data_IF_986559132990
#
_entry.id   IF_986559132990
#
_cell.length_a   1.000
_cell.length_b   1.000
_cell.length_c   1.000
_cell.angle_alpha   90.00
_cell.angle_beta   90.00
_cell.angle_gamma   90.00
#
_symmetry.space_group_name_H-M   'P 1'
#
loop_
_entity.id
_entity.type
_entity.pdbx_description
1 polymer ?
#
# COMPACT_ATOMS: atom_id res chain seq x y z
N UNK A 1 -12.40 -27.73 27.36
CA UNK A 1 -13.34 -26.47 28.36
C UNK A 1 -13.28 -25.59 26.83
N UNK A 2 -14.23 -25.37 26.68
CA UNK A 2 -14.47 -24.16 25.73
C UNK A 2 -14.92 -23.05 25.94
N UNK A 3 -14.54 -22.06 25.68
CA UNK A 3 -14.77 -21.08 25.97
C UNK A 3 -16.10 -20.00 25.84
N UNK A 4 -17.30 -20.44 26.54
CA UNK A 4 -18.61 -19.64 25.99
C UNK A 4 -18.48 -18.60 25.45
N UNK A 5 -19.78 -18.49 24.59
CA UNK A 5 -19.81 -17.29 23.65
C UNK A 5 -19.46 -16.22 24.57
N UNK A 6 -18.43 -14.79 24.18
CA UNK A 6 -18.17 -13.80 25.30
C UNK A 6 -19.27 -12.75 25.27
N UNK A 7 -20.04 -12.82 25.94
CA UNK A 7 -20.36 -11.11 26.41
C UNK A 7 -19.29 -10.64 26.45
N UNK A 8 -19.39 -9.69 26.20
CA UNK A 8 -18.30 -8.46 26.02
C UNK A 8 -18.28 -7.89 27.51
N UNK A 9 -16.72 -8.18 28.10
CA UNK A 9 -16.64 -8.09 29.58
C UNK A 9 -15.91 -6.08 29.53
N UNK A 10 -16.54 -5.21 29.30
CA UNK A 10 -16.25 -3.91 29.18
C UNK A 10 -17.07 -3.01 29.00
N UNK A 11 -17.24 -1.88 29.72
CA UNK A 11 -18.04 -0.61 29.70
C UNK A 11 -19.19 -0.42 30.62
N UNK A 12 -19.63 -0.98 31.20
CA UNK A 12 -21.06 -0.55 32.14
C UNK A 12 -19.66 -0.37 33.40
N UNK A 13 -19.19 0.97 33.41
CA UNK A 13 -19.24 2.10 34.52
C UNK A 13 -20.24 2.35 35.40
N UNK A 14 -20.18 1.26 36.50
CA UNK A 14 -21.41 1.17 37.50
C UNK A 14 -20.49 2.17 38.28
N UNK A 15 -21.30 3.51 38.29
CA UNK A 15 -20.82 4.56 39.47
C UNK A 15 -21.76 4.50 40.44
N UNK A 16 -20.87 3.90 41.63
CA UNK A 16 -21.80 3.89 43.18
C UNK A 16 -22.45 5.32 43.02
N UNK A 17 -24.07 4.81 43.51
CA UNK A 17 -24.85 6.05 43.76
C UNK A 17 -25.52 6.89 42.62
N UNK A 18 -25.13 6.41 40.74
CA UNK A 18 -25.44 7.15 39.88
C UNK A 18 -26.65 6.39 38.99
N UNK A 19 -27.96 7.15 38.72
CA UNK A 19 -28.53 6.33 38.26
C UNK A 19 -28.07 5.49 36.94
N UNK A 20 -28.41 4.18 36.47
CA UNK A 20 -28.04 3.92 35.19
C UNK A 20 -28.26 4.30 33.99
N UNK A 21 -29.03 5.26 33.57
CA UNK A 21 -29.73 5.78 32.39
C UNK A 21 -28.69 7.13 32.69
N UNK A 22 -28.59 7.57 33.04
CA UNK A 22 -27.91 9.22 33.76
C UNK A 22 -26.12 8.60 33.63
N UNK A 23 -25.80 7.65 33.75
CA UNK A 23 -24.49 7.02 33.27
C UNK A 23 -24.35 6.86 32.13
N UNK A 24 -24.99 6.49 31.45
CA UNK A 24 -25.32 6.10 29.57
C UNK A 24 -25.35 7.15 28.86
N UNK A 25 -26.10 8.24 29.47
CA UNK A 25 -26.38 9.64 28.80
C UNK A 25 -24.64 10.48 28.69
N UNK A 26 -24.07 10.07 30.23
CA UNK A 26 -22.82 10.99 30.43
C UNK A 26 -22.02 10.62 29.59
N UNK A 27 -21.71 9.23 29.26
CA UNK A 27 -20.83 8.22 28.92
C UNK A 27 -20.98 8.35 27.24
N UNK A 28 -22.26 8.88 26.64
CA UNK A 28 -22.41 9.27 24.82
C UNK A 28 -21.79 10.95 25.15
N UNK A 29 -21.60 11.75 25.52
CA UNK A 29 -21.37 13.27 25.69
C UNK A 29 -19.44 12.78 25.39
N UNK A 30 -19.68 11.91 26.60
CA UNK A 30 -18.07 12.18 27.37
C UNK A 30 -16.91 11.15 26.08
N UNK A 31 -17.70 10.51 24.60
CA UNK A 31 -17.16 9.65 23.94
C UNK A 31 -16.20 10.96 23.05
N UNK A 32 -16.60 12.00 22.66
CA UNK A 32 -15.41 13.22 22.12
C UNK A 32 -14.27 13.23 22.84
N UNK A 33 -14.11 13.00 24.07
CA UNK A 33 -12.87 12.41 24.61
C UNK A 33 -11.29 11.42 24.36
N UNK A 34 -10.54 11.71 24.96
CA UNK A 34 -9.84 10.61 23.91
C UNK A 34 -10.21 9.30 25.26
N UNK A 35 -9.56 8.12 24.55
CA UNK A 35 -9.99 6.76 25.23
C UNK A 35 -9.25 6.58 26.14
N UNK A 36 -8.22 7.03 26.56
CA UNK A 36 -7.35 6.59 27.65
C UNK A 36 -7.19 8.10 28.79
N UNK A 37 -7.62 9.49 28.01
CA UNK A 37 -8.06 10.19 29.22
C UNK A 37 -9.75 9.58 29.76
N UNK A 38 -10.68 8.89 29.39
CA UNK A 38 -11.85 8.33 29.59
C UNK A 38 -12.00 7.65 31.16
N UNK A 39 -10.64 6.65 30.02
CA UNK A 39 -10.18 5.51 31.13
C UNK A 39 -10.23 5.86 32.62
N UNK A 40 -9.23 6.82 32.61
CA UNK A 40 -8.38 7.25 34.48
C UNK A 40 -9.15 8.55 34.62
N UNK A 41 -10.16 9.31 34.09
CA UNK A 41 -11.08 10.38 34.96
C UNK A 41 -12.44 10.31 34.39
N UNK A 42 -12.61 9.30 33.44
CA UNK A 42 -13.93 9.22 33.11
C UNK A 42 -15.18 9.28 34.26
N UNK A 43 -14.92 8.12 35.48
CA UNK A 43 -16.13 8.08 35.94
C UNK A 43 -15.64 9.19 37.03
N UNK A 44 -14.61 9.67 38.01
CA UNK A 44 -15.04 11.32 38.34
C UNK A 44 -15.40 12.23 38.13
N UNK A 45 -16.16 12.48 36.14
CA UNK A 45 -16.49 13.32 35.29
C UNK A 45 -17.81 13.04 35.61
N UNK A 46 -18.81 11.70 35.55
CA UNK A 46 -19.40 11.13 35.82
C UNK A 46 -20.13 11.29 37.24
N UNK A 47 -19.46 11.33 38.38
CA UNK A 47 -19.50 11.31 39.53
C UNK A 47 -20.20 13.16 39.16
N UNK A 48 -18.89 13.93 39.10
CA UNK A 48 -19.55 15.26 39.37
C UNK A 48 -20.72 15.61 38.45
N UNK A 49 -20.56 15.24 36.94
CA UNK A 49 -21.88 15.55 36.44
C UNK A 49 -23.77 14.95 37.39
N UNK A 50 -23.31 13.85 37.95
CA UNK A 50 -24.51 13.22 38.58
C UNK A 50 -24.53 14.30 39.88
N UNK A 51 -23.57 14.77 40.62
CA UNK A 51 -23.98 15.70 41.95
C UNK A 51 -23.90 17.14 41.16
N UNK A 52 -24.14 16.95 40.21
CA UNK A 52 -24.44 18.79 39.92
C UNK A 52 -25.67 18.97 38.77
N UNK A 53 -26.45 17.35 39.16
CA UNK A 53 -27.51 17.18 38.17
C UNK A 53 -29.22 17.16 39.01
N UNK A 54 -28.31 17.13 40.06
CA UNK A 54 -29.17 16.05 41.26
C UNK A 54 -29.70 14.72 41.24
N UNK A 55 -29.91 14.27 41.98
CA UNK A 55 -30.71 12.67 42.68
C UNK A 55 -31.46 11.84 41.64
N UNK A 56 -32.37 12.88 40.90
CA UNK A 56 -33.47 12.53 40.15
C UNK A 56 -32.96 12.57 38.78
N UNK A 57 -32.20 13.10 38.58
CA UNK A 57 -31.54 13.33 37.05
C UNK A 57 -31.26 11.91 36.27
N UNK A 58 -31.63 11.61 35.22
CA UNK A 58 -31.62 10.46 34.47
C UNK A 58 -31.12 10.52 33.25
N UNK A 59 -30.78 11.90 32.49
CA UNK A 59 -29.99 12.14 31.44
C UNK A 59 -29.50 13.65 31.86
N UNK A 60 -28.32 13.78 31.40
CA UNK A 60 -27.49 15.11 30.94
C UNK A 60 -28.01 15.76 30.02
N UNK A 61 -28.34 17.10 30.41
CA UNK A 61 -28.81 18.13 29.93
C UNK A 61 -28.26 18.12 28.30
N UNK A 62 -28.92 18.91 27.36
CA UNK A 62 -28.46 19.37 26.33
C UNK A 62 -27.15 20.12 26.26
N UNK A 63 -27.55 21.40 26.88
CA UNK A 63 -26.14 22.36 26.97
C UNK A 63 -24.77 21.64 27.79
N UNK A 64 -25.43 21.32 28.89
CA UNK A 64 -24.30 20.81 29.49
C UNK A 64 -23.69 19.62 28.72
N UNK A 65 -24.38 18.95 27.67
CA UNK A 65 -23.96 18.14 26.78
C UNK A 65 -23.14 18.40 25.58
N UNK A 66 -23.47 19.70 24.69
CA UNK A 66 -22.55 20.27 24.14
C UNK A 66 -21.52 20.97 24.63
N UNK A 67 -21.39 21.61 25.45
CA UNK A 67 -20.38 21.78 26.60
C UNK A 67 -19.12 20.81 26.43
N UNK A 68 -19.65 19.40 26.97
CA UNK A 68 -18.57 18.13 27.18
C UNK A 68 -18.30 17.67 25.45
N UNK A 69 -18.93 17.98 24.47
CA UNK A 69 -18.74 17.70 23.19
C UNK A 69 -17.51 18.28 22.64
N UNK A 70 -17.32 19.93 23.01
CA UNK A 70 -17.11 20.88 22.61
C UNK A 70 -15.20 21.05 23.60
N UNK A 71 -15.64 20.84 25.19
CA UNK A 71 -13.99 20.86 25.68
C UNK A 71 -13.22 19.32 25.32
N UNK A 72 -14.55 18.32 25.27
CA UNK A 72 -13.84 16.69 24.92
C UNK A 72 -12.91 16.54 23.17
N UNK A 73 -13.64 17.27 22.18
CA UNK A 73 -13.07 17.62 20.95
C UNK A 73 -11.88 18.70 21.12
N UNK A 74 -11.86 19.28 22.23
CA UNK A 74 -10.77 20.53 22.16
C UNK A 74 -9.63 19.93 23.24
N UNK A 75 -9.79 18.55 24.02
CA UNK A 75 -8.79 18.11 24.69
C UNK A 75 -8.18 17.21 23.91
N UNK A 76 -9.32 16.58 22.48
CA UNK A 76 -8.37 15.54 22.00
C UNK A 76 -7.34 16.03 21.08
N UNK A 77 -7.92 17.74 20.25
CA UNK A 77 -7.18 18.15 19.61
C UNK A 77 -5.78 18.49 20.23
N UNK A 78 -5.76 19.29 21.29
CA UNK A 78 -4.18 19.67 22.16
C UNK A 78 -3.43 18.53 22.59
N UNK A 79 -4.23 17.14 22.74
CA UNK A 79 -3.03 16.22 23.15
C UNK A 79 -3.13 14.76 22.18
N UNK A 80 -3.46 15.82 20.48
CA UNK A 80 -2.38 15.01 19.63
C UNK A 80 -1.57 15.80 19.10
N UNK A 81 -1.13 14.49 18.23
CA UNK A 81 0.45 15.34 16.90
C UNK A 81 -0.05 17.13 16.60
N UNK A 82 1.01 17.40 16.45
CA UNK A 82 0.17 18.52 15.17
C UNK A 82 0.29 18.57 14.06
N UNK A 83 -0.84 19.68 13.86
CA UNK A 83 -1.89 19.02 12.25
C UNK A 83 -0.82 18.27 10.85
N UNK A 84 0.87 18.64 10.42
CA UNK A 84 1.03 18.30 9.27
C UNK A 84 1.83 16.85 9.77
N UNK A 85 2.00 16.58 11.28
CA UNK A 85 2.91 15.06 11.56
C UNK A 85 1.45 14.02 11.63
N UNK A 86 -0.04 14.63 11.88
CA UNK A 86 -0.96 14.10 11.60
C UNK A 86 -1.50 13.79 10.29
N UNK A 87 -1.42 14.37 9.67
CA UNK A 87 -1.78 13.94 8.10
C UNK A 87 -0.70 13.58 7.39
N UNK A 88 0.62 13.46 7.60
CA UNK A 88 1.58 12.80 7.56
C UNK A 88 1.40 10.98 8.26
N UNK A 89 0.83 10.97 9.34
CA UNK A 89 0.34 9.82 9.62
C UNK A 89 -0.98 9.03 9.28
N UNK A 90 -1.70 9.89 8.84
CA UNK A 90 -3.24 9.71 8.66
C UNK A 90 -3.18 9.30 6.82
N UNK A 91 -2.62 9.97 5.48
CA UNK A 91 -2.35 9.63 4.30
C UNK A 91 -1.41 8.89 3.98
N UNK A 92 0.19 9.50 4.65
CA UNK A 92 1.14 8.95 4.27
C UNK A 92 2.31 7.72 5.04
N UNK A 93 0.99 7.20 6.33
CA UNK A 93 1.90 6.27 7.25
C UNK A 93 2.88 6.66 7.78
N UNK A 94 3.92 7.73 8.08
CA UNK A 94 4.50 8.25 8.74
C UNK A 94 4.42 7.69 10.21
N UNK A 95 5.57 7.35 10.58
CA UNK A 95 5.91 7.40 12.28
C UNK A 95 5.78 8.44 13.13
N UNK A 96 5.47 8.53 14.19
CA UNK A 96 4.88 9.59 15.12
C UNK A 96 5.91 9.27 16.36
N UNK A 97 6.24 10.49 16.70
CA UNK A 97 7.05 10.34 17.85
C UNK A 97 7.01 9.63 19.20
N UNK A 98 7.46 9.12 19.95
CA UNK A 98 7.25 8.16 21.34
C UNK A 98 5.86 9.31 22.09
N UNK A 99 6.18 10.32 22.28
CA UNK A 99 5.39 11.29 22.69
C UNK A 99 3.66 10.93 22.63
N UNK A 100 3.34 10.59 21.27
CA UNK A 100 2.22 10.48 20.83
C UNK A 100 2.08 8.90 20.64
N UNK A 101 2.34 8.40 21.44
CA UNK A 101 2.33 6.81 21.13
C UNK A 101 0.72 6.39 22.13
N UNK A 102 0.75 7.21 22.92
CA UNK A 102 -1.06 6.92 23.80
C UNK A 102 -2.19 7.63 22.65
N UNK A 103 -1.91 8.46 21.86
CA UNK A 103 -2.44 8.80 20.90
C UNK A 103 -2.81 8.35 19.86
N UNK A 104 -1.71 7.02 19.38
CA UNK A 104 -1.79 6.64 18.51
C UNK A 104 -2.38 5.43 18.72
N UNK A 105 -2.34 4.36 20.26
CA UNK A 105 -3.16 3.58 20.55
C UNK A 105 -4.91 3.89 20.52
N UNK A 106 -5.20 5.54 20.63
CA UNK A 106 -6.64 5.99 21.00
C UNK A 106 -6.94 6.04 19.77
N UNK A 107 -6.29 6.30 18.47
CA UNK A 107 -6.42 6.45 16.78
C UNK A 107 -6.61 4.97 17.01
N UNK A 108 -5.63 4.10 16.81
CA UNK A 108 -5.60 2.43 16.05
C UNK A 108 -6.75 1.90 16.29
N UNK A 109 -7.50 1.76 17.98
CA UNK A 109 -8.86 1.27 18.62
C UNK A 109 -9.85 1.87 18.00
N UNK A 110 -10.14 3.13 17.26
CA UNK A 110 -11.04 3.42 17.14
C UNK A 110 -11.78 3.22 15.59
N UNK A 111 -12.90 3.34 15.60
CA UNK A 111 -13.39 3.37 14.03
C UNK A 111 -12.75 4.17 13.44
N UNK A 112 -12.80 5.29 13.52
CA UNK A 112 -12.01 6.55 12.52
C UNK A 112 -10.73 6.35 11.78
N UNK A 113 -10.46 5.06 12.41
CA UNK A 113 -9.44 4.93 11.57
C UNK A 113 -9.04 3.66 10.28
N UNK A 114 -10.09 2.78 10.70
CA UNK A 114 -10.70 2.16 9.70
C UNK A 114 -11.24 3.02 8.28
N UNK A 115 -12.22 4.41 8.74
CA UNK A 115 -12.70 4.91 7.68
C UNK A 115 -11.12 5.56 7.21
N UNK A 116 -10.14 6.47 7.76
CA UNK A 116 -9.20 7.13 7.45
C UNK A 116 -8.49 5.82 6.28
N UNK A 117 -7.93 4.59 6.72
CA UNK A 117 -7.68 3.49 6.16
C UNK A 117 -8.12 3.37 4.89
N UNK A 118 -9.60 3.22 4.61
CA UNK A 118 -10.48 2.74 3.21
C UNK A 118 -9.90 3.90 2.25
N UNK A 119 -10.22 5.51 3.14
CA UNK A 119 -9.83 7.03 2.02
C UNK A 119 -8.68 6.88 2.11
N UNK A 120 -7.72 6.58 2.64
CA UNK A 120 -6.16 6.71 2.34
C UNK A 120 -5.61 5.35 0.87
N UNK A 121 -6.41 3.84 0.89
CA UNK A 121 -6.10 2.76 -0.15
C UNK A 121 -7.38 3.40 -1.47
N UNK A 122 -8.09 4.43 -1.45
CA UNK A 122 -9.04 4.40 -2.52
C UNK A 122 -8.43 5.80 -2.67
N UNK A 123 -7.89 6.80 -2.44
CA UNK A 123 -7.59 7.75 -2.89
C UNK A 123 -6.52 7.94 -4.54
N UNK A 124 -5.92 6.84 -4.36
CA UNK A 124 -5.63 6.50 -5.70
C UNK A 124 -6.54 5.97 -6.79
N UNK A 125 -7.42 5.86 -6.37
CA UNK A 125 -8.59 5.33 -7.46
C UNK A 125 -9.24 6.29 -7.62
N UNK A 126 -9.71 7.89 -6.88
CA UNK A 126 -10.42 9.25 -7.38
C UNK A 126 -9.67 9.42 -8.70
N UNK A 127 -8.42 9.67 -8.88
CA UNK A 127 -8.26 10.24 -10.11
C UNK A 127 -8.37 9.41 -11.16
N UNK A 128 -8.25 8.25 -11.11
CA UNK A 128 -9.09 7.39 -12.58
C UNK A 128 -10.25 7.53 -12.24
N UNK A 129 -10.94 7.15 -11.47
CA UNK A 129 -12.47 7.79 -11.20
C UNK A 129 -13.25 8.72 -11.87
N UNK A 130 -12.98 9.82 -11.62
CA UNK A 130 -13.24 11.08 -11.92
C UNK A 130 -13.16 11.38 -13.44
N UNK A 131 -11.82 10.89 -13.87
CA UNK A 131 -11.44 10.77 -15.59
C UNK A 131 -12.36 10.04 -16.56
N UNK A 132 -12.87 9.00 -15.42
CA UNK A 132 -13.72 7.81 -16.23
C UNK A 132 -15.42 8.76 -16.13
N UNK A 133 -15.71 9.55 -15.08
CA UNK A 133 -17.02 10.12 -14.95
C UNK A 133 -17.15 11.17 -16.17
N UNK A 134 -16.81 11.40 -16.87
CA UNK A 134 -16.69 12.36 -18.01
C UNK A 134 -17.04 11.97 -19.28
N UNK A 135 -17.07 10.53 -19.47
CA UNK A 135 -17.94 10.01 -20.58
C UNK A 135 -17.08 9.89 -21.56
N UNK A 136 -16.00 10.53 -21.91
CA UNK A 136 -15.13 10.80 -22.94
C UNK A 136 -13.85 9.47 -22.76
N UNK A 137 -13.78 9.02 -21.56
CA UNK A 137 -12.38 7.82 -21.27
C UNK A 137 -12.40 6.92 -22.19
N UNK A 138 -11.17 6.41 -22.83
CA UNK A 138 -10.95 5.39 -23.42
C UNK A 138 -11.23 4.50 -22.50
N UNK A 139 -11.41 3.29 -23.29
CA UNK A 139 -12.15 1.92 -22.42
C UNK A 139 -10.69 1.45 -21.69
N UNK A 140 -9.52 1.98 -22.08
CA UNK A 140 -8.18 1.82 -21.26
C UNK A 140 -8.22 2.58 -19.85
N UNK A 141 -8.98 3.66 -19.17
CA UNK A 141 -9.33 3.83 -18.53
C UNK A 141 -10.15 3.06 -17.38
N UNK A 142 -11.16 3.20 -18.17
CA UNK A 142 -12.55 2.21 -17.58
C UNK A 142 -11.91 0.95 -16.93
N UNK A 143 -11.02 -0.01 -17.66
CA UNK A 143 -10.37 -1.23 -17.39
C UNK A 143 -9.23 -0.92 -15.72
N UNK A 144 -8.76 0.45 -15.82
CA UNK A 144 -7.74 0.74 -14.82
C UNK A 144 -8.69 1.46 -13.32
N UNK A 145 -9.72 1.84 -14.17
CA UNK A 145 -10.91 2.60 -13.44
C UNK A 145 -10.99 1.20 -12.21
N UNK A 146 -11.94 0.24 -13.00
CA UNK A 146 -12.25 -1.34 -12.04
C UNK A 146 -11.39 -1.72 -11.89
N UNK A 147 -10.12 -1.63 -11.85
CA UNK A 147 -9.31 -2.39 -11.33
C UNK A 147 -8.30 -1.84 -9.93
N UNK A 148 -8.57 -0.66 -9.88
CA UNK A 148 -8.75 0.06 -8.60
C UNK A 148 -9.75 0.31 -7.65
N UNK A 149 -10.99 0.06 -8.43
CA UNK A 149 -12.52 0.17 -7.02
C UNK A 149 -12.08 -1.78 -6.90
N UNK A 150 -11.47 -2.94 -7.87
CA UNK A 150 -11.49 -4.12 -7.39
C UNK A 150 -10.31 -3.88 -6.20
N UNK A 151 -9.20 -3.42 -6.36
CA UNK A 151 -8.22 -3.43 -5.18
C UNK A 151 -8.88 -2.23 -3.93
N UNK A 152 -9.31 -1.13 -3.92
CA UNK A 152 -10.06 -0.65 -2.94
C UNK A 152 -10.88 -1.21 -2.05
N UNK A 153 -11.76 -1.90 -2.98
CA UNK A 153 -12.88 -3.64 -2.60
C UNK A 153 -11.63 -4.48 -1.73
N UNK A 154 -11.04 -5.15 -2.25
CA UNK A 154 -10.39 -5.87 -1.84
C UNK A 154 -9.39 -5.57 -0.44
N UNK A 155 -8.55 -4.09 -0.31
CA UNK A 155 -7.91 -3.95 0.29
C UNK A 155 -8.93 -3.30 1.97
N UNK A 156 -10.32 -3.15 1.38
CA UNK A 156 -11.42 -3.17 2.34
C UNK A 156 -12.11 -4.00 3.12
N UNK A 157 -12.28 -5.47 2.36
CA UNK A 157 -12.13 -7.15 3.15
C UNK A 157 -11.09 -7.43 3.36
N UNK A 158 -9.54 -7.03 3.11
CA UNK A 158 -8.21 -7.22 3.90
C UNK A 158 -9.10 -7.57 5.42
N UNK A 159 -8.77 -8.66 6.24
CA UNK A 159 -8.79 -8.03 7.48
C UNK A 159 -8.67 -7.72 8.71
N UNK A 160 -9.23 -6.91 9.29
CA UNK A 160 -9.14 -5.57 9.92
C UNK A 160 -8.00 -5.72 11.19
N UNK A 161 -7.98 -7.15 11.77
CA UNK A 161 -6.71 -7.74 12.74
C UNK A 161 -5.44 -7.43 12.32
N UNK A 162 -5.78 -8.10 11.24
CA UNK A 162 -3.81 -8.31 10.60
C UNK A 162 -3.19 -6.95 10.49
N UNK A 163 -3.79 -5.59 10.03
CA UNK A 163 -3.37 -4.40 9.29
C UNK A 163 -3.37 -3.98 10.60
N UNK A 164 -4.19 -3.71 11.86
CA UNK A 164 -3.85 -3.13 13.05
C UNK A 164 -2.78 -3.47 14.00
N UNK A 165 -3.06 -5.01 13.77
CA UNK A 165 -1.49 -5.93 14.37
C UNK A 165 -0.55 -4.95 13.61
N UNK A 166 -0.36 -5.06 12.20
CA UNK A 166 1.10 -3.91 11.96
C UNK A 166 1.03 -2.91 12.08
N UNK A 167 0.33 -2.44 12.33
CA UNK A 167 0.18 -0.70 12.52
C UNK A 167 0.44 -0.71 14.29
N UNK A 168 0.11 -1.56 14.59
CA UNK A 168 0.63 -1.39 16.21
C UNK A 168 1.88 -2.06 16.60
N UNK A 169 2.70 -3.06 15.53
CA UNK A 169 3.97 -3.00 15.41
C UNK A 169 4.35 -2.06 15.17
N UNK A 170 4.40 -1.39 13.75
CA UNK A 170 5.10 0.02 13.15
C UNK A 170 5.04 0.93 13.79
N UNK A 171 4.01 1.04 14.65
CA UNK A 171 3.72 2.53 15.87
C UNK A 171 4.37 2.78 17.46
N UNK A 172 3.96 1.07 18.21
CA UNK A 172 4.46 1.18 19.60
C UNK A 172 5.09 0.26 19.47
N UNK A 173 5.70 -0.80 19.29
CA UNK A 173 6.90 -1.72 19.31
C UNK A 173 7.82 -1.26 19.01
N UNK A 174 8.79 -0.75 19.99
CA UNK A 174 10.10 -0.02 19.96
C UNK A 174 10.99 -1.51 19.37
N UNK A 175 11.81 -0.82 18.31
CA UNK A 175 12.59 -1.72 18.06
C UNK A 175 13.67 -2.14 19.29
N UNK A 176 14.04 -3.82 19.17
CA UNK A 176 15.10 -3.91 20.20
C UNK A 176 16.52 -2.87 19.98
N UNK A 177 16.98 -2.20 21.23
CA UNK A 177 18.15 -1.42 21.38
C UNK A 177 19.70 -2.49 20.76
N UNK A 178 19.82 -2.09 20.09
CA UNK A 178 21.30 -2.87 19.48
C UNK A 178 22.47 -1.41 19.70
N UNK A 179 23.45 -2.14 20.65
CA UNK A 179 25.00 -1.32 20.30
C UNK A 179 24.92 -1.03 19.60
N UNK A 180 25.45 0.08 19.14
CA UNK A 180 26.29 0.69 18.04
C UNK A 180 27.55 1.05 17.87
N UNK A 181 28.87 1.16 17.36
CA UNK A 181 29.96 0.73 16.83
C UNK A 181 30.87 1.60 18.30
N UNK A 182 30.00 2.75 18.32
CA UNK A 182 30.83 3.63 19.90
C UNK A 182 30.04 3.21 21.17
N UNK A 183 29.51 2.11 20.85
CA UNK A 183 28.60 1.58 22.74
C UNK A 183 27.04 3.04 22.75
N UNK A 184 27.02 3.12 21.89
CA UNK A 184 25.09 3.96 22.00
C UNK A 184 24.36 3.17 22.11
N UNK A 185 23.41 3.07 22.45
CA UNK A 185 21.91 2.51 22.56
C UNK A 185 21.36 2.81 21.17
N UNK A 186 20.94 1.88 20.08
CA UNK A 186 20.54 2.66 18.90
C UNK A 186 19.60 1.89 18.66
N UNK A 187 17.78 1.97 18.34
CA UNK A 187 16.70 1.88 18.74
C UNK A 187 16.38 1.06 17.33
N UNK A 188 17.27 -0.36 16.66
CA UNK A 188 16.81 -0.74 15.25
C UNK A 188 15.28 -1.00 15.06
N UNK A 189 14.25 0.04 14.38
CA UNK A 189 13.62 -0.21 13.83
C UNK A 189 13.54 -1.90 12.76
N UNK A 190 12.43 -2.53 13.42
CA UNK A 190 12.66 -3.98 12.27
C UNK A 190 12.49 -3.54 11.36
N UNK A 191 12.75 -3.83 10.20
CA UNK A 191 12.13 -3.47 9.10
C UNK A 191 12.11 -4.91 8.05
N UNK A 192 11.02 -4.78 7.90
CA UNK A 192 10.04 -5.94 7.00
C UNK A 192 10.66 -5.99 6.01
N UNK A 193 10.89 -7.28 5.33
CA UNK A 193 11.62 -6.88 4.00
C UNK A 193 10.68 -7.99 3.14
N UNK A 194 9.98 -7.98 2.57
CA UNK A 194 9.33 -9.28 1.88
C UNK A 194 10.20 -10.23 0.93
N UNK A 195 10.06 -11.35 1.15
CA UNK A 195 10.71 -12.94 0.82
C UNK A 195 10.78 -12.62 -0.93
N UNK A 196 12.15 -12.58 -1.19
CA UNK A 196 12.41 -12.88 -2.59
C UNK A 196 11.48 -13.61 -3.76
N UNK A 197 11.26 -15.00 -3.20
CA UNK A 197 11.11 -16.02 -3.43
C UNK A 197 9.78 -15.88 -3.66
N UNK A 198 8.89 -15.67 -3.30
CA UNK A 198 7.11 -15.44 -3.50
C UNK A 198 6.68 -14.30 -4.20
N UNK A 199 7.60 -13.06 -4.45
CA UNK A 199 7.32 -12.48 -4.59
C UNK A 199 7.89 -12.34 -6.46
N UNK A 200 9.16 -12.82 -6.14
CA UNK A 200 9.37 -13.19 -8.03
C UNK A 200 8.62 -14.03 -9.02
N UNK A 201 8.10 -15.41 -7.79
CA UNK A 201 7.21 -16.07 -8.95
C UNK A 201 5.97 -15.49 -8.97
N UNK A 202 5.63 -14.73 -8.51
CA UNK A 202 4.00 -14.28 -8.56
C UNK A 202 4.96 -12.39 -9.89
N UNK A 203 6.07 -11.86 -9.88
CA UNK A 203 6.43 -11.10 -10.71
C UNK A 203 6.64 -12.35 -12.05
N UNK A 204 7.45 -13.54 -12.19
CA UNK A 204 7.65 -14.43 -13.43
C UNK A 204 6.66 -14.59 -14.06
N UNK A 205 4.91 -14.84 -13.17
CA UNK A 205 3.70 -15.27 -13.55
C UNK A 205 3.12 -14.36 -14.49
N UNK A 206 3.17 -12.70 -13.75
CA UNK A 206 3.14 -11.32 -14.97
C UNK A 206 3.45 -11.05 -15.49
N UNK A 207 5.00 -11.49 -15.82
CA UNK A 207 5.93 -11.05 -17.11
C UNK A 207 5.62 -12.09 -18.18
N UNK A 208 5.62 -13.82 -17.47
CA UNK A 208 4.84 -14.79 -18.52
C UNK A 208 3.51 -14.31 -19.39
N UNK A 209 2.57 -14.28 -18.40
CA UNK A 209 1.29 -14.36 -18.87
C UNK A 209 1.45 -12.69 -19.77
N UNK A 210 2.43 -11.91 -19.55
CA UNK A 210 2.17 -11.21 -20.57
C UNK A 210 2.78 -10.69 -21.69
N UNK A 211 4.19 -11.66 -21.63
CA UNK A 211 4.89 -12.18 -22.73
C UNK A 211 3.97 -12.85 -23.85
N UNK A 212 3.23 -13.49 -23.06
CA UNK A 212 2.07 -14.53 -24.05
C UNK A 212 0.76 -13.37 -24.78
N UNK A 213 0.45 -13.23 -23.96
CA UNK A 213 -1.20 -11.98 -24.07
C UNK A 213 -0.43 -10.84 -24.93
N UNK A 214 0.41 -9.87 -24.74
CA UNK A 214 1.13 -8.96 -25.38
C UNK A 214 1.78 -9.10 -26.97
N UNK A 215 2.66 -10.25 -26.66
CA UNK A 215 2.91 -10.77 -28.05
C UNK A 215 2.07 -11.26 -29.22
N UNK A 216 0.83 -12.15 -28.83
CA UNK A 216 -0.31 -12.87 -29.27
C UNK A 216 -0.96 -11.21 -29.93
N UNK A 217 -1.35 -10.31 -29.18
CA UNK A 217 -1.58 -9.20 -29.60
C UNK A 217 -0.96 -8.46 -30.20
N UNK A 218 0.63 -7.99 -30.76
CA UNK A 218 1.04 -7.38 -31.20
C UNK A 218 1.17 -8.14 -32.68
N UNK A 219 1.08 -9.38 -32.60
CA UNK A 219 0.77 -9.96 -34.22
C UNK A 219 -0.76 -9.83 -34.41
N UNK A 220 -1.65 -10.17 -33.76
CA UNK A 220 -3.29 -10.23 -34.17
C UNK A 220 -3.15 -8.78 -34.41
N UNK A 221 -3.08 -7.80 -33.86
CA UNK A 221 -3.88 -6.32 -33.97
C UNK A 221 -4.37 -6.57 -35.29
N UNK A 222 -5.50 -5.48 -35.76
CA UNK A 222 -5.73 -5.46 -37.39
C UNK A 222 -5.37 -3.85 -37.71
N UNK A 223 -4.64 -2.68 -36.63
CA UNK A 223 -4.39 -1.70 -36.86
C UNK A 223 -3.01 -1.63 -36.56
N UNK A 224 -2.39 -0.43 -36.82
CA UNK A 224 -0.93 0.57 -36.62
C UNK A 224 -1.06 1.51 -36.53
N UNK A 225 -0.46 2.06 -35.74
CA UNK A 225 0.16 3.60 -36.13
C UNK A 225 0.72 4.28 -36.94
N UNK A 226 0.10 5.06 -38.01
CA UNK A 226 0.95 5.68 -38.97
C UNK A 226 0.80 7.19 -38.96
N UNK A 227 2.18 7.67 -38.99
CA UNK A 227 2.56 9.03 -39.03
C UNK A 227 2.21 8.98 -40.69
N UNK A 228 0.81 9.88 -40.59
CA UNK A 228 1.35 10.61 -41.88
C UNK A 228 2.04 12.37 -42.28
N UNK A 229 2.68 12.48 -43.11
CA UNK A 229 3.29 13.94 -43.39
C UNK A 229 1.64 14.47 -44.13
N UNK A 230 1.42 15.44 -43.85
CA UNK A 230 0.32 16.33 -44.01
C UNK A 230 0.23 16.75 -45.54
N UNK A 231 -0.49 17.22 -45.98
CA UNK A 231 0.21 17.70 -47.68
C UNK A 231 0.70 19.18 -47.97
N UNK A 232 1.98 19.42 -47.79
CA UNK A 232 2.55 20.54 -47.72
C UNK A 232 1.94 21.81 -48.48
N UNK A 233 0.87 22.73 -48.39
CA UNK A 233 0.88 23.78 -49.29
C UNK A 233 1.60 24.92 -49.32
N UNK A 234 2.53 25.15 -50.00
CA UNK A 234 3.33 26.36 -50.28
C UNK A 234 3.81 26.62 -48.95
N UNK A 235 3.44 26.81 -47.68
CA UNK A 235 3.92 27.38 -46.82
C UNK A 235 4.46 26.96 -45.49
N UNK A 236 5.74 26.64 -44.98
CA UNK A 236 6.50 25.20 -44.13
C UNK A 236 6.07 25.37 -42.56
N UNK A 237 4.86 24.36 -42.94
CA UNK A 237 4.22 23.86 -41.70
C UNK A 237 4.59 22.20 -41.59
N UNK A 238 5.71 21.55 -41.04
CA UNK A 238 5.96 20.20 -40.81
C UNK A 238 4.90 19.73 -39.80
N UNK A 239 4.05 19.60 -40.43
CA UNK A 239 2.46 19.12 -39.76
C UNK A 239 2.53 17.13 -40.14
N UNK A 240 2.61 16.29 -38.72
CA UNK A 240 2.48 15.20 -38.69
C UNK A 240 1.05 15.05 -38.39
N UNK A 241 0.17 13.78 -38.68
CA UNK A 241 -1.09 13.54 -38.80
C UNK A 241 -0.46 11.87 -38.16
N UNK A 242 -1.03 11.50 -36.92
CA UNK A 242 -1.02 10.36 -36.26
C UNK A 242 -2.46 9.44 -36.36
N UNK A 243 -2.20 8.92 -37.21
CA UNK A 243 -3.78 7.87 -37.61
C UNK A 243 -3.34 6.20 -37.47
N UNK A 244 -4.68 5.75 -37.10
CA UNK A 244 -4.51 4.19 -37.97
C UNK A 244 -4.63 3.97 -39.11
N UNK A 245 -3.94 2.92 -39.81
CA UNK A 245 -3.79 2.41 -40.77
C UNK A 245 -3.74 0.75 -40.88
N UNK A 246 -4.84 0.21 -41.60
CA UNK A 246 -4.70 -1.33 -41.43
C UNK A 246 -3.20 -2.17 -41.59
N UNK A 247 -3.30 -3.14 -40.78
CA UNK A 247 -1.85 -3.51 -41.00
C UNK A 247 -1.26 -4.40 -42.24
N UNK A 248 -0.15 -4.13 -42.87
CA UNK A 248 0.41 -4.58 -43.76
C UNK A 248 1.16 -5.46 -43.84
N UNK A 249 1.27 -6.26 -44.53
CA UNK A 249 1.91 -7.99 -44.82
C UNK A 249 3.59 -7.54 -44.12
N UNK A 250 4.51 -6.60 -44.24
CA UNK A 250 5.64 -6.51 -43.86
C UNK A 250 6.00 -5.98 -42.33
N UNK A 251 4.60 -5.39 -41.83
CA UNK A 251 4.81 -4.94 -39.56
C UNK A 251 4.91 -6.53 -39.14
N UNK A 252 4.22 -7.36 -39.81
CA UNK A 252 4.74 -8.68 -39.14
C UNK A 252 6.18 -9.36 -39.24
N UNK A 253 6.70 -8.76 -40.08
CA UNK A 253 7.76 -9.50 -39.72
C UNK A 253 8.82 -8.41 -39.39
N UNK A 254 8.31 -7.47 -39.27
CA UNK A 254 9.28 -6.26 -37.98
C UNK A 254 8.58 -6.53 -36.94
N UNK A 255 7.42 -6.82 -36.19
CA UNK A 255 6.79 -7.20 -34.89
C UNK A 255 8.06 -8.52 -34.93
N UNK A 256 7.98 -9.69 -35.09
CA UNK A 256 8.56 -10.70 -35.00
C UNK A 256 9.89 -10.22 -34.89
N UNK A 257 10.77 -9.82 -35.86
CA UNK A 257 11.84 -9.66 -35.65
C UNK A 257 12.39 -8.77 -34.06
N UNK A 258 11.85 -7.50 -34.06
CA UNK A 258 11.24 -6.66 -32.16
C UNK A 258 11.61 -7.61 -31.15
N UNK A 259 10.41 -9.03 -31.48
CA UNK A 259 10.31 -9.65 -30.40
C UNK A 259 11.61 -10.91 -30.22
N UNK A 260 12.30 -11.06 -31.33
CA UNK A 260 13.20 -12.00 -31.32
C UNK A 260 14.58 -11.13 -31.04
N UNK A 261 14.79 -9.71 -31.16
CA UNK A 261 15.65 -9.02 -30.26
C UNK A 261 15.24 -8.87 -29.05
N UNK A 262 14.41 -8.76 -28.83
CA UNK A 262 13.73 -8.46 -27.16
C UNK A 262 14.63 -9.61 -26.25
N UNK A 263 14.01 -10.92 -26.93
CA UNK A 263 14.47 -11.99 -26.52
C UNK A 263 15.99 -12.62 -26.50
N UNK A 264 16.71 -12.10 -27.35
CA UNK A 264 18.13 -12.00 -27.28
C UNK A 264 18.69 -11.23 -26.10
N UNK A 265 17.87 -9.54 -25.80
CA UNK A 265 18.82 -9.13 -25.00
C UNK A 265 18.28 -9.11 -24.10
N UNK A 266 16.90 -10.11 -24.00
CA UNK A 266 16.88 -10.60 -22.35
C UNK A 266 17.55 -12.12 -21.91
N UNK A 267 18.01 -12.41 -22.78
CA UNK A 267 18.74 -13.65 -22.39
C UNK A 267 20.51 -13.17 -22.37
N UNK A 268 21.30 -12.00 -22.70
CA UNK A 268 22.16 -11.39 -22.91
C UNK A 268 22.20 -10.44 -21.12
N UNK A 269 21.04 -9.52 -20.68
CA UNK A 269 20.87 -9.48 -19.39
C UNK A 269 20.46 -10.62 -18.54
N UNK A 270 20.01 -11.39 -18.75
CA UNK A 270 20.12 -12.70 -17.40
C UNK A 270 21.44 -13.26 -17.15
N UNK A 271 22.40 -13.33 -18.15
CA UNK A 271 23.31 -13.65 -18.24
C UNK A 271 24.41 -12.78 -17.15
N UNK A 272 24.08 -11.43 -16.95
CA UNK A 272 24.31 -10.44 -16.38
C UNK A 272 24.15 -10.68 -15.21
N UNK A 273 22.80 -10.77 -15.17
CA UNK A 273 21.97 -10.91 -13.80
C UNK A 273 22.45 -11.93 -12.79
N UNK A 274 22.86 -13.26 -13.48
CA UNK A 274 23.04 -14.18 -12.85
C UNK A 274 24.78 -14.11 -12.35
N UNK A 275 25.68 -13.01 -12.88
CA UNK A 275 26.92 -13.08 -12.73
C UNK A 275 26.89 -11.74 -11.39
N UNK A 276 25.91 -10.44 -11.23
CA UNK A 276 25.69 -9.92 -10.61
C UNK A 276 25.29 -10.98 -9.10
N UNK A 277 24.43 -11.39 -9.17
CA UNK A 277 23.61 -12.24 -8.03
C UNK A 277 24.76 -13.57 -7.54
N UNK A 278 25.61 -14.19 -8.43
CA UNK A 278 26.54 -15.37 -8.06
C UNK A 278 27.44 -14.41 -7.08
N UNK A 279 27.88 -13.12 -7.44
CA UNK A 279 29.09 -12.30 -6.69
C UNK A 279 28.23 -11.61 -5.50
N UNK A 280 27.02 -11.18 -5.30
CA UNK A 280 26.32 -9.86 -4.42
C UNK A 280 26.17 -11.18 -3.34
N UNK A 281 25.35 -12.09 -3.53
CA UNK A 281 24.62 -12.71 -2.98
C UNK A 281 25.74 -13.51 -1.63
N UNK A 282 26.26 -13.89 -1.77
CA UNK A 282 27.83 -14.69 -0.32
C UNK A 282 27.88 -13.84 0.32
N UNK A 283 27.68 -12.39 -0.51
CA UNK A 283 28.69 -10.83 0.23
C UNK A 283 27.48 -10.68 1.08
N UNK A 284 25.80 -10.75 0.98
CA UNK A 284 24.97 -10.19 2.05
C UNK A 284 25.13 -9.88 3.12
N UNK A 285 25.46 -8.65 3.78
CA UNK A 285 25.89 -8.13 5.46
C UNK A 285 24.35 -8.69 6.05
N UNK A 286 25.21 -9.42 7.14
CA UNK A 286 24.13 -9.65 8.46
C UNK A 286 23.56 -8.58 8.70
N UNK A 287 22.38 -8.59 8.69
CA UNK A 287 21.17 -7.55 9.81
C UNK A 287 20.18 -7.91 10.39
N UNK A 288 20.69 -8.08 12.15
CA UNK A 288 20.34 -8.60 12.91
C UNK A 288 18.96 -7.67 12.62
N UNK A 289 18.13 -6.54 12.67
CA UNK A 289 17.47 -6.10 12.59
C UNK A 289 16.07 -6.73 12.06
N UNK A 290 16.52 -7.47 10.75
CA UNK A 290 15.96 -7.44 9.26
C UNK A 290 14.89 -8.78 9.65
N UNK A 291 13.86 -8.59 9.31
CA UNK A 291 12.66 -9.74 9.60
C UNK A 291 12.40 -9.80 7.62
N UNK A 292 12.59 -10.64 7.03
CA UNK A 292 12.11 -11.24 5.84
C UNK A 292 10.50 -11.63 5.51
N UNK A 293 9.88 -11.00 5.65
CA UNK A 293 8.41 -11.55 5.47
C UNK A 293 7.95 -12.35 4.43
N UNK A 294 7.16 -13.36 4.26
CA UNK A 294 6.18 -13.84 2.93
C UNK A 294 5.27 -12.66 3.00
N UNK A 295 4.87 -12.33 1.30
CA UNK A 295 3.56 -11.38 0.84
C UNK A 295 2.98 -12.00 1.66
N UNK A 296 1.57 -11.13 1.74
CA UNK A 296 0.12 -11.13 2.32
C UNK A 296 -0.55 -11.95 1.23
N UNK A 297 -1.55 -12.90 1.98
CA UNK A 297 -2.04 -13.46 1.45
C UNK A 297 -2.76 -13.48 0.07
N UNK A 298 -3.20 -11.76 -0.19
CA UNK A 298 -3.88 -10.84 -0.62
C UNK A 298 -2.87 -10.51 -1.37
N UNK A 299 -1.91 -11.05 -1.91
CA UNK A 299 -0.72 -10.84 -2.99
C UNK A 299 -0.88 -11.62 -4.21
N UNK A 300 -1.51 -13.03 -3.85
CA UNK A 300 -1.93 -13.67 -4.89
C UNK A 300 -3.29 -12.92 -5.57
N UNK A 301 -4.14 -12.83 -4.73
CA UNK A 301 -5.10 -12.34 -5.49
C UNK A 301 -4.87 -10.93 -6.28
N UNK A 302 -3.98 -10.04 -5.98
CA UNK A 302 -3.42 -9.16 -6.72
C UNK A 302 -2.99 -9.05 -7.62
N UNK A 303 -2.19 -10.54 -7.92
CA UNK A 303 -1.42 -10.90 -8.80
C UNK A 303 -1.80 -11.33 -9.85
N UNK A 304 -3.13 -12.61 -9.60
CA UNK A 304 -3.81 -12.82 -10.11
C UNK A 304 -5.31 -12.32 -11.63
N UNK A 305 -5.75 -11.29 -10.15
CA UNK A 305 -6.38 -9.49 -11.13
C UNK A 305 -5.43 -9.19 -12.08
N UNK A 306 -4.51 -8.65 -11.54
CA UNK A 306 -3.29 -7.86 -12.45
C UNK A 306 -2.81 -8.54 -13.82
N UNK A 307 -3.16 -9.99 -14.23
CA UNK A 307 -2.71 -10.93 -15.01
C UNK A 307 -3.96 -11.18 -15.32
N UNK A 308 -5.46 -11.37 -14.92
CA UNK A 308 -6.44 -11.43 -16.38
C UNK A 308 -7.05 -9.61 -16.89
N UNK A 309 -6.24 -8.56 -15.87
CA UNK A 309 -6.02 -7.68 -16.80
C UNK A 309 -5.22 -7.35 -17.64
N UNK A 310 -4.05 -7.91 -17.45
CA UNK A 310 -3.14 -7.68 -18.68
C UNK A 310 -4.12 -8.88 -19.83
N UNK A 311 -4.59 -9.96 -19.72
CA UNK A 311 -4.87 -10.63 -20.51
C UNK A 311 -6.08 -9.89 -21.33
N UNK A 312 -6.83 -9.37 -20.47
CA UNK A 312 -8.12 -8.22 -21.30
C UNK A 312 -8.22 -7.33 -21.97
N UNK A 313 -6.80 -6.53 -21.67
CA UNK A 313 -5.81 -5.66 -22.41
C UNK A 313 -5.49 -5.82 -23.35
N UNK A 314 -4.60 -6.77 -23.28
CA UNK A 314 -4.31 -7.28 -25.05
C UNK A 314 -5.17 -7.78 -25.60
N UNK A 315 -6.45 -8.85 -25.01
CA UNK A 315 -7.33 -8.98 -26.33
C UNK A 315 -7.91 -7.82 -26.89
N UNK A 316 -8.25 -6.69 -25.94
CA UNK A 316 -8.73 -5.26 -26.46
C UNK A 316 -7.80 -5.08 -27.85
N UNK A 317 -6.39 -5.24 -27.30
CA UNK A 317 -5.76 -4.52 -28.61
C UNK A 317 -6.22 -5.60 -29.92
N UNK A 318 -6.15 -7.18 -29.58
CA UNK A 318 -6.29 -7.90 -31.13
C UNK A 318 -7.01 -7.88 -31.47
N UNK A 319 -8.25 -7.49 -30.68
CA UNK A 319 -9.92 -7.42 -31.61
C UNK A 319 -9.96 -5.88 -32.09
N UNK A 320 -9.31 -4.83 -31.79
CA UNK A 320 -8.81 -3.49 -32.48
C UNK A 320 -9.59 -2.59 -31.79
N UNK A 321 -10.62 -2.93 -30.37
CA UNK A 321 -11.28 -1.99 -29.77
C UNK A 321 -10.28 -0.98 -29.33
N UNK A 322 -9.12 -1.52 -28.76
CA UNK A 322 -7.84 -0.46 -28.49
C UNK A 322 -7.02 0.76 -29.50
N UNK A 323 -6.79 1.41 -29.87
CA UNK A 323 -6.06 2.01 -31.09
C UNK A 323 -4.81 2.15 -29.99
N UNK A 324 -4.81 1.92 -28.61
CA UNK A 324 -3.38 2.12 -27.87
C UNK A 324 -2.20 0.95 -28.26
N UNK A 325 -1.27 1.44 -29.09
CA UNK A 325 -0.46 -0.21 -29.34
C UNK A 325 0.40 -0.17 -28.40
N UNK A 326 -0.03 -0.46 -27.24
CA UNK A 326 1.15 -0.94 -25.66
C UNK A 326 1.61 -2.65 -26.05
N UNK A 327 0.69 -3.30 -26.78
CA UNK A 327 1.82 -4.79 -26.98
C UNK A 327 2.66 -4.68 -27.76
N UNK A 328 3.14 -3.27 -28.39
CA UNK A 328 4.66 -2.89 -29.08
C UNK A 328 5.54 -3.19 -28.03
N UNK A 329 5.34 -2.20 -27.08
CA UNK A 329 6.32 -2.21 -25.84
C UNK A 329 6.37 -3.11 -25.18
N UNK A 330 5.05 -3.46 -24.53
CA UNK A 330 4.67 -4.57 -23.35
C UNK A 330 5.06 -6.12 -24.02
N UNK A 331 5.01 -6.27 -24.83
CA UNK A 331 5.49 -7.92 -25.23
C UNK A 331 6.87 -7.60 -25.19
N UNK A 332 8.10 -7.17 -26.08
CA UNK A 332 9.28 -7.11 -25.80
C UNK A 332 9.75 -6.78 -24.19
N UNK A 333 9.39 -6.05 -23.69
CA UNK A 333 9.43 -5.62 -22.02
C UNK A 333 8.74 -7.13 -21.51
N UNK A 334 8.11 -7.58 -21.34
CA UNK A 334 7.58 -8.77 -20.83
C UNK A 334 8.78 -9.94 -20.99
N UNK A 335 8.86 -10.12 -22.06
CA UNK A 335 10.26 -11.18 -22.63
C UNK A 335 11.72 -11.06 -22.37
N UNK A 336 11.93 -9.83 -21.96
CA UNK A 336 13.12 -9.20 -21.19
C UNK A 336 12.76 -9.23 -20.00
N UNK A 337 12.15 -8.85 -18.57
CA UNK A 337 11.64 -9.59 -17.67
C UNK A 337 11.50 -11.14 -17.37
N UNK A 338 10.70 -11.73 -18.12
CA UNK A 338 10.62 -13.16 -18.16
C UNK A 338 12.13 -13.66 -18.23
N UNK A 339 13.01 -13.47 -18.90
CA UNK A 339 14.22 -14.15 -19.10
C UNK A 339 14.93 -14.11 -17.99
N UNK A 340 14.86 -12.69 -17.35
CA UNK A 340 15.99 -12.10 -16.27
C UNK A 340 15.52 -12.43 -14.86
N UNK A 341 14.03 -12.80 -14.82
CA UNK A 341 13.36 -13.17 -13.43
C UNK A 341 13.26 -14.96 -13.93
N UNK A 342 13.26 -15.07 -14.51
CA UNK A 342 13.35 -17.07 -14.54
C UNK A 342 15.33 -16.97 -13.99
N UNK A 343 16.06 -16.80 -14.32
CA UNK A 343 17.65 -16.70 -13.53
C UNK A 343 17.61 -16.25 -12.21
N UNK A 344 17.22 -15.36 -12.25
CA UNK A 344 16.81 -14.62 -10.65
C UNK A 344 16.08 -15.62 -9.73
N UNK A 345 15.09 -16.10 -10.33
CA UNK A 345 14.39 -17.16 -9.18
C UNK A 345 15.35 -18.03 -9.48
N UNK A 346 15.84 -19.00 -10.21
CA UNK A 346 16.73 -20.06 -9.93
C UNK A 346 17.73 -19.01 -8.88
N UNK A 347 18.24 -18.43 -8.46
CA UNK A 347 19.25 -17.71 -7.69
C UNK A 347 18.80 -18.00 -6.32
N UNK A 348 17.72 -17.56 -6.52
CA UNK A 348 17.47 -17.42 -4.68
C UNK A 348 16.51 -18.53 -4.21
N UNK A 349 16.43 -19.35 -5.31
CA UNK A 349 15.21 -20.66 -4.57
C UNK A 349 15.65 -21.08 -3.21
N UNK A 350 16.85 -21.43 -3.34
CA UNK A 350 17.75 -21.92 -2.57
C UNK A 350 17.82 -21.21 -0.86
N UNK A 351 17.30 -20.09 -1.08
CA UNK A 351 17.87 -19.23 0.09
C UNK A 351 16.58 -18.45 0.56
N UNK A 352 15.65 -18.53 1.36
CA UNK A 352 14.81 -17.92 2.35
C UNK A 352 14.97 -16.96 2.83
N UNK A 353 15.84 -16.86 2.64
CA UNK A 353 16.29 -15.44 3.76
C UNK A 353 17.11 -14.05 2.69
N UNK A 354 16.68 -14.19 1.56
CA UNK A 354 16.73 -13.12 0.17
C UNK A 354 15.60 -12.36 0.81
N UNK A 355 16.03 -10.93 1.00
CA UNK A 355 14.77 -10.07 0.02
C UNK A 355 14.76 -9.58 -0.58
N UNK A 356 13.39 -9.11 -1.39
CA UNK A 356 13.33 -8.68 -3.07
C UNK A 356 13.89 -7.78 -2.96
N UNK A 357 13.95 -6.59 -1.76
CA UNK A 357 14.97 -5.14 -2.29
C UNK A 357 16.36 -5.38 -2.93
N UNK A 358 16.77 -6.17 -1.92
CA UNK A 358 18.69 -6.58 -2.19
C UNK A 358 18.67 -7.50 -3.79
N UNK A 359 17.64 -8.15 -4.13
CA UNK A 359 18.10 -8.86 -5.46
C UNK A 359 17.85 -7.56 -6.27
N UNK A 360 16.87 -6.66 -6.46
CA UNK A 360 16.64 -5.72 -7.19
C UNK A 360 18.13 -4.72 -7.04
N UNK A 361 18.52 -4.26 -6.19
CA UNK A 361 19.66 -3.56 -5.78
C UNK A 361 21.13 -4.30 -6.43
N UNK A 362 21.12 -5.33 -6.12
CA UNK A 362 22.12 -6.03 -6.86
C UNK A 362 21.79 -6.22 -8.46
N UNK A 363 20.83 -6.11 -8.83
CA UNK A 363 20.59 -6.62 -10.37
C UNK A 363 21.06 -4.63 -11.08
N UNK A 364 20.34 -4.21 -10.24
CA UNK A 364 20.95 -2.89 -10.41
C UNK A 364 22.56 -2.24 -10.48
N UNK A 365 23.42 -3.22 -9.82
CA UNK A 365 25.04 -2.60 -9.52
C UNK A 365 24.88 -2.29 -8.21
N UNK A 366 24.26 -1.87 -7.71
CA UNK A 366 24.23 -0.59 -6.37
C UNK A 366 24.24 -1.83 -5.05
N UNK A 367 25.15 -1.34 -4.27
CA UNK A 367 25.46 -1.85 -2.58
C UNK A 367 23.79 -1.93 -1.94
N UNK A 368 23.78 -3.24 -1.28
CA UNK A 368 22.81 -3.67 -0.48
C UNK A 368 22.90 -2.57 0.85
N UNK A 369 22.23 -1.73 0.81
CA UNK A 369 22.13 -0.65 1.85
C UNK A 369 22.40 -1.66 3.20
N UNK A 370 22.57 -1.68 4.06
CA UNK A 370 22.72 -2.02 5.78
C UNK A 370 21.82 -0.57 6.03
N UNK A 371 20.65 -1.03 6.62
CA UNK A 371 19.86 -0.59 7.60
C UNK A 371 20.81 0.44 8.75
N UNK A 372 20.87 1.39 8.46
CA UNK A 372 21.70 2.19 9.47
C UNK A 372 20.34 2.69 10.71
N UNK A 373 20.87 2.15 12.25
CA UNK A 373 20.13 2.92 12.91
C UNK A 373 20.23 3.99 13.39
N UNK A 374 18.65 4.60 12.86
CA UNK A 374 19.04 6.07 13.36
C UNK A 374 19.25 6.02 15.15
N UNK A 375 20.20 6.68 15.29
CA UNK A 375 21.10 7.14 16.29
C UNK A 375 19.89 7.16 17.66
N UNK A 376 19.66 6.33 19.03
CA UNK A 376 18.62 6.51 19.46
C UNK A 376 18.89 8.41 19.94
N UNK A 377 17.46 8.97 20.13
CA UNK A 377 18.29 10.27 20.79
C UNK A 377 18.29 9.80 22.03
N UNK A 378 20.04 10.12 22.24
CA UNK A 378 20.05 10.47 23.28
C UNK A 378 19.19 10.78 24.28
N UNK A 379 18.98 9.96 25.27
CA UNK A 379 17.54 10.25 26.15
C UNK A 379 18.88 11.07 27.28
N UNK A 380 18.94 12.26 27.50
CA UNK A 380 19.38 12.78 28.67
C UNK A 380 19.25 12.07 29.84
N UNK A 381 20.37 10.96 30.43
CA UNK A 381 20.72 10.98 31.91
C UNK A 381 20.37 11.67 32.94
N UNK A 382 18.99 11.65 33.47
CA UNK A 382 18.44 12.61 34.74
C UNK A 382 19.38 12.07 35.77
#
# INVERSE_FOLDING_TARGET
MTPGPGTRPADRVVVPGVAPAFARSAARWTRAYPRGWRLRRGHELVAVLADLAGPDATRVDVRTGLGLLRSGLVTRHRSGPPWPSRVGYLLLDTTLSDRYATWVVDDLTSPRYRMWRAVRSSWPAVLPTAILATGDAPAALRLLGLLVVVQAVALLASHPETVRRRAVRRHLVPGPPVVGPRGEQVVLGRTRRLAALPVLRGCLALAATGAVAWSAAALLAPVTWSTTACPADGAVVTCTDVGTAPRGPDVSAVVVAVLAVALVVGLVLAAVARRALRRGLPSLPGQPGREVVPPVPTAVTGWVAAALGVVAAAAAEAVGTWTLSLSVLAGPACLVLLTVGAVTLAAVRDDATVAFVDVVRLLAGRDVAVDEGEPALAVPSA
#
